data_IF_046048350480
#
_entry.id   IF_046048350480
#
_cell.length_a   1.000
_cell.length_b   1.000
_cell.length_c   1.000
_cell.angle_alpha   90.00
_cell.angle_beta   90.00
_cell.angle_gamma   90.00
#
_symmetry.space_group_name_H-M   'P 1'
#
loop_
_entity.id
_entity.type
_entity.pdbx_description
1 polymer ?
#
# COMPACT_ATOMS: atom_id res chain seq x y z
N UNK A 1 68.13 -31.29 -8.61
CA UNK A 1 67.09 -31.22 -7.48
C UNK A 1 66.03 -29.70 -7.84
N UNK A 2 64.91 -30.01 -8.16
CA UNK A 2 63.93 -29.26 -8.54
C UNK A 2 63.12 -28.46 -7.08
N UNK A 3 62.97 -27.69 -6.99
CA UNK A 3 62.02 -27.21 -6.21
C UNK A 3 60.90 -26.44 -6.59
N UNK A 4 59.55 -26.94 -6.51
CA UNK A 4 58.43 -27.01 -6.31
C UNK A 4 57.74 -26.02 -6.55
N UNK A 5 57.60 -24.65 -6.51
CA UNK A 5 56.82 -23.83 -5.88
C UNK A 5 55.15 -23.61 -6.07
N UNK A 6 54.74 -24.65 -5.21
CA UNK A 6 53.12 -24.17 -5.04
C UNK A 6 52.64 -22.92 -5.29
N UNK A 7 52.13 -22.42 -6.41
CA UNK A 7 51.14 -21.34 -6.22
C UNK A 7 49.83 -21.25 -5.52
N UNK A 8 49.90 -21.06 -4.84
CA UNK A 8 48.28 -20.68 -3.84
C UNK A 8 47.43 -20.32 -4.60
N UNK A 9 46.40 -20.69 -5.35
CA UNK A 9 45.67 -20.02 -6.14
C UNK A 9 44.40 -19.88 -4.96
N UNK A 10 44.65 -18.44 -4.42
CA UNK A 10 43.75 -17.48 -3.66
C UNK A 10 42.43 -17.27 -4.35
N UNK A 11 41.38 -18.23 -4.27
CA UNK A 11 39.89 -17.93 -4.32
C UNK A 11 39.45 -16.84 -3.82
N UNK A 12 38.92 -15.75 -4.21
CA UNK A 12 38.14 -14.76 -3.77
C UNK A 12 36.81 -15.16 -4.05
N UNK A 13 36.28 -15.69 -3.31
CA UNK A 13 35.00 -15.78 -2.95
C UNK A 13 34.40 -14.34 -2.68
N UNK A 14 34.07 -13.51 -3.97
CA UNK A 14 33.24 -13.14 -3.73
C UNK A 14 31.27 -13.16 -3.63
N UNK A 15 31.55 -12.94 -2.04
CA UNK A 15 29.72 -13.37 -1.34
C UNK A 15 28.76 -11.99 -2.05
N UNK A 16 28.30 -12.61 -3.27
CA UNK A 16 27.54 -11.37 -3.88
C UNK A 16 26.15 -11.16 -2.65
N UNK A 17 26.00 -10.38 -1.82
CA UNK A 17 24.84 -10.30 -1.21
C UNK A 17 23.54 -9.46 -2.30
N UNK A 18 22.86 -10.84 -2.57
CA UNK A 18 21.40 -10.01 -3.38
C UNK A 18 20.86 -9.95 -2.24
N UNK A 19 20.73 -8.45 -2.16
CA UNK A 19 20.05 -7.85 -1.28
C UNK A 19 18.74 -8.62 -1.72
N UNK A 20 18.34 -8.91 -0.95
CA UNK A 20 16.10 -9.69 -0.72
C UNK A 20 15.52 -8.15 -0.80
N UNK A 21 15.46 -7.52 -1.89
CA UNK A 21 14.42 -6.46 -2.07
C UNK A 21 13.36 -7.08 -1.82
N UNK A 22 12.64 -6.19 -0.59
CA UNK A 22 10.88 -6.88 0.13
C UNK A 22 9.88 -6.33 -1.39
N UNK A 23 9.15 -7.49 -1.65
CA UNK A 23 8.34 -7.87 -2.51
C UNK A 23 7.46 -6.42 -2.38
N UNK A 24 7.18 -5.92 -3.34
CA UNK A 24 5.99 -4.56 -3.48
C UNK A 24 4.84 -4.76 -3.66
N UNK A 25 4.15 -4.59 -3.61
CA UNK A 25 2.60 -4.65 -4.15
C UNK A 25 1.72 -3.08 -4.67
N UNK A 26 1.85 -2.77 -5.75
CA UNK A 26 1.01 -1.37 -5.99
C UNK A 26 -0.43 -1.07 -6.12
N UNK A 27 -1.13 -1.02 -5.84
CA UNK A 27 -2.63 -0.93 -6.38
C UNK A 27 -3.29 0.28 -6.61
N UNK A 28 -3.73 0.44 -7.43
CA UNK A 28 -4.65 1.70 -8.07
C UNK A 28 -5.52 1.85 -7.88
N UNK A 29 -6.31 2.09 -6.97
CA UNK A 29 -7.57 2.17 -6.63
C UNK A 29 -8.86 3.01 -7.86
N UNK A 30 -8.11 3.59 -8.54
CA UNK A 30 -9.03 3.85 -10.13
C UNK A 30 -9.71 2.77 -10.78
N UNK A 31 -8.48 1.77 -11.01
CA UNK A 31 -8.62 0.17 -11.66
C UNK A 31 -9.68 -0.82 -11.15
N UNK A 32 -9.61 -0.58 -9.79
CA UNK A 32 -10.96 -1.47 -9.12
C UNK A 32 -11.52 -1.77 -10.50
N UNK A 33 -11.88 -3.15 -10.01
CA UNK A 33 -12.93 -4.03 -11.60
C UNK A 33 -14.32 -3.87 -11.00
N UNK A 34 -14.76 -4.11 -9.37
CA UNK A 34 -15.84 -3.01 -8.97
C UNK A 34 -16.24 -1.74 -7.69
N UNK A 35 -16.30 -1.05 -8.12
CA UNK A 35 -16.28 0.21 -7.54
C UNK A 35 -17.40 0.27 -6.47
N UNK A 36 -18.49 -0.94 -6.56
CA UNK A 36 -19.16 -0.49 -5.26
C UNK A 36 -20.02 1.09 -5.55
N UNK A 37 -20.33 1.65 -4.30
CA UNK A 37 -20.58 2.81 -4.15
C UNK A 37 -19.40 3.81 -3.97
N UNK A 38 -18.84 3.86 -4.57
CA UNK A 38 -17.46 4.92 -4.34
C UNK A 38 -17.72 5.49 -6.31
N UNK A 39 -16.94 6.54 -6.03
CA UNK A 39 -17.66 7.30 -7.45
C UNK A 39 -15.42 7.46 -7.60
N UNK A 40 -15.05 7.19 -8.87
CA UNK A 40 -14.14 7.78 -9.67
C UNK A 40 -14.10 9.15 -9.59
N UNK A 41 -13.40 10.09 -9.07
CA UNK A 41 -13.02 11.54 -8.85
C UNK A 41 -11.91 12.22 -8.84
N UNK A 42 -11.42 12.89 -9.96
CA UNK A 42 -10.36 13.40 -10.09
C UNK A 42 -10.05 15.17 -9.91
N UNK A 43 -11.30 15.61 -9.13
CA UNK A 43 -11.31 16.97 -8.49
C UNK A 43 -10.07 17.32 -7.98
N UNK A 44 -8.96 16.49 -6.86
CA UNK A 44 -7.61 17.03 -6.46
C UNK A 44 -6.64 15.77 -6.82
N UNK A 45 -6.56 15.72 -8.09
CA UNK A 45 -5.87 14.89 -8.68
C UNK A 45 -3.89 15.81 -8.60
N UNK A 46 -4.37 16.74 -8.90
CA UNK A 46 -2.98 17.46 -8.52
C UNK A 46 -2.29 17.18 -7.12
N UNK A 47 -3.00 17.43 -6.12
CA UNK A 47 -2.65 16.75 -4.47
C UNK A 47 -2.48 15.29 -4.85
N UNK A 48 -3.70 14.42 -5.30
CA UNK A 48 -3.67 13.01 -4.80
C UNK A 48 -2.33 12.54 -6.38
N UNK A 49 -2.20 13.02 -7.14
CA UNK A 49 -1.04 12.67 -7.48
C UNK A 49 -1.74 11.42 -8.97
N UNK A 50 -2.67 11.18 -8.69
CA UNK A 50 -3.50 9.81 -9.54
C UNK A 50 -5.11 10.70 -9.49
N UNK A 51 -6.17 9.94 -10.38
CA UNK A 51 -7.45 9.80 -9.89
C UNK A 51 -7.42 9.05 -9.05
N UNK A 52 -8.69 8.76 -7.55
CA UNK A 52 -8.94 8.37 -6.10
C UNK A 52 -10.32 7.92 -6.45
N UNK A 53 -10.79 7.30 -5.85
CA UNK A 53 -12.11 6.38 -5.80
C UNK A 53 -12.66 7.61 -4.34
N UNK A 54 -14.09 8.18 -4.17
CA UNK A 54 -14.70 8.92 -3.63
C UNK A 54 -15.84 7.92 -3.00
N UNK A 55 -16.15 8.23 -1.77
CA UNK A 55 -17.04 7.68 -1.07
C UNK A 55 -18.26 8.87 -0.70
N UNK A 56 -19.24 9.19 -1.59
CA UNK A 56 -19.96 10.43 -1.87
C UNK A 56 -21.25 9.57 -1.18
N UNK A 57 -21.57 9.48 0.31
CA UNK A 57 -22.79 8.55 1.09
C UNK A 57 -23.67 9.65 1.42
N UNK A 58 -23.04 11.16 1.67
CA UNK A 58 -23.93 12.19 2.45
C UNK A 58 -24.03 11.70 3.68
N UNK A 59 -23.17 10.93 4.42
CA UNK A 59 -23.07 10.79 5.55
C UNK A 59 -23.68 9.45 5.75
N UNK A 60 -23.63 8.52 4.80
CA UNK A 60 -24.12 7.43 5.34
C UNK A 60 -22.81 6.34 4.51
N UNK A 61 -22.56 5.01 4.80
CA UNK A 61 -21.61 4.19 4.57
C UNK A 61 -22.37 3.79 2.97
N UNK A 62 -21.39 3.68 1.75
CA UNK A 62 -21.83 3.43 0.73
C UNK A 62 -20.98 1.51 0.58
N UNK A 63 -21.48 1.07 -0.39
CA UNK A 63 -20.89 -0.30 -1.27
C UNK A 63 -19.06 -0.52 -1.12
N UNK A 64 -19.30 -2.10 -1.05
CA UNK A 64 -17.24 -1.94 -0.58
C UNK A 64 -16.90 -1.86 -2.48
N UNK A 65 -15.91 -1.34 -2.63
CA UNK A 65 -14.99 -1.49 -3.68
C UNK A 65 -13.92 -2.41 -3.44
N UNK A 66 -13.90 -3.34 -5.04
CA UNK A 66 -12.88 -4.26 -4.58
C UNK A 66 -12.39 -4.69 -5.97
N UNK A 67 -11.18 -5.70 -5.84
CA UNK A 67 -10.58 -5.50 -7.03
C UNK A 67 -9.72 -7.18 -6.61
N UNK A 68 -9.24 -7.97 -7.48
CA UNK A 68 -8.32 -8.74 -7.74
C UNK A 68 -6.88 -8.78 -7.39
N UNK A 69 -5.92 -8.56 -6.45
CA UNK A 69 -4.56 -8.35 -6.72
C UNK A 69 -3.46 -9.88 -6.62
N UNK A 70 -2.75 -10.09 -8.07
CA UNK A 70 -1.78 -11.35 -7.69
C UNK A 70 -0.62 -10.82 -6.54
N UNK A 71 -0.27 -11.60 -5.60
CA UNK A 71 0.77 -11.36 -4.65
C UNK A 71 1.70 -12.33 -5.39
N UNK A 72 3.16 -11.95 -5.51
CA UNK A 72 4.14 -11.97 -6.32
C UNK A 72 4.97 -13.67 -5.07
N UNK A 73 5.13 -13.35 -3.43
CA UNK A 73 5.69 -13.72 -3.28
C UNK A 73 4.60 -14.12 -1.69
N UNK A 74 4.91 -15.40 -0.96
CA UNK A 74 4.44 -15.66 0.40
C UNK A 74 5.37 -15.16 1.63
N UNK A 75 4.13 -14.00 2.50
CA UNK A 75 5.21 -12.99 3.22
C UNK A 75 4.36 -12.33 4.51
N UNK A 76 4.55 -11.87 4.77
CA UNK A 76 3.91 -10.22 5.98
C UNK A 76 4.13 -9.12 5.05
N UNK A 77 2.71 -8.81 5.03
CA UNK A 77 2.75 -7.44 4.12
C UNK A 77 2.11 -6.42 4.79
N UNK A 78 2.38 -5.06 5.08
CA UNK A 78 2.36 -3.86 5.88
C UNK A 78 1.59 -3.30 4.71
N UNK A 79 0.37 -2.75 5.11
CA UNK A 79 -0.78 -2.43 3.88
C UNK A 79 -0.62 -0.53 4.33
N UNK A 80 -0.34 0.02 3.20
CA UNK A 80 -0.99 1.47 3.36
C UNK A 80 -1.86 2.07 2.33
N UNK A 81 -2.60 3.02 3.11
CA UNK A 81 -3.66 3.74 1.82
C UNK A 81 -2.78 4.97 2.09
N UNK A 82 -2.96 5.50 0.68
CA UNK A 82 -2.87 6.92 0.01
C UNK A 82 -4.56 7.51 0.62
N UNK A 83 -4.34 8.34 1.48
CA UNK A 83 -5.85 9.20 1.92
C UNK A 83 -6.19 10.33 1.57
N UNK A 84 -6.62 11.09 1.36
CA UNK A 84 -7.16 12.41 1.41
C UNK A 84 -8.22 13.15 2.61
N UNK A 85 -7.61 13.26 3.95
CA UNK A 85 -8.75 13.90 4.45
C UNK A 85 -8.97 15.33 4.37
N UNK A 86 -9.71 15.48 3.09
CA UNK A 86 -10.09 16.93 3.41
C UNK A 86 -10.98 18.08 4.46
N UNK A 87 -11.47 17.37 5.39
CA UNK A 87 -11.80 18.31 6.66
C UNK A 87 -10.79 18.83 7.43
N UNK A 88 -9.02 18.08 7.11
CA UNK A 88 -8.47 18.54 8.18
C UNK A 88 -7.75 19.73 7.88
N UNK A 89 -7.97 20.58 7.00
CA UNK A 89 -7.65 22.56 7.32
C UNK A 89 -8.49 22.85 8.23
N UNK A 90 -10.17 22.64 8.28
CA UNK A 90 -10.89 23.43 9.41
C UNK A 90 -11.19 22.75 10.34
N UNK A 91 -10.78 20.96 10.56
CA UNK A 91 -10.65 20.51 12.06
C UNK A 91 -9.84 19.95 12.27
N UNK A 92 -9.49 19.28 13.67
CA UNK A 92 -9.11 18.44 14.33
C UNK A 92 -9.88 17.55 14.90
N UNK A 93 -10.74 17.44 14.55
CA UNK A 93 -11.73 16.23 14.83
C UNK A 93 -11.53 15.29 13.54
N UNK A 94 -11.96 13.56 13.80
CA UNK A 94 -11.82 13.01 12.91
C UNK A 94 -12.70 12.93 11.74
N UNK A 95 -12.25 13.04 10.37
CA UNK A 95 -13.10 13.22 9.44
C UNK A 95 -13.95 12.39 8.90
N UNK A 96 -15.18 12.21 7.73
CA UNK A 96 -16.22 11.70 7.70
C UNK A 96 -15.65 10.75 6.60
N UNK A 97 -14.18 10.50 6.05
CA UNK A 97 -13.97 9.40 5.34
C UNK A 97 -13.47 8.65 5.45
N UNK A 98 -13.93 8.07 7.37
CA UNK A 98 -13.04 6.65 7.59
C UNK A 98 -13.70 5.27 6.63
N UNK A 99 -12.40 4.88 6.77
CA UNK A 99 -12.71 3.04 5.44
C UNK A 99 -11.53 1.77 6.44
N UNK A 100 -12.14 0.88 6.46
CA UNK A 100 -11.21 -0.20 6.25
C UNK A 100 -10.75 -0.75 5.14
N UNK A 101 -9.54 -1.38 5.30
CA UNK A 101 -9.26 -2.30 4.17
C UNK A 101 -9.25 -4.27 4.67
N UNK A 102 -9.67 -4.41 3.66
CA UNK A 102 -10.01 -6.44 3.73
C UNK A 102 -9.25 -6.78 2.64
N UNK A 103 -8.20 -8.13 3.08
CA UNK A 103 -7.78 -8.45 2.00
C UNK A 103 -8.09 -9.87 2.56
N UNK A 104 -8.83 -10.74 1.20
CA UNK A 104 -8.97 -12.12 1.80
C UNK A 104 -9.93 -11.86 2.45
N UNK A 105 -11.35 -11.79 2.75
CA UNK A 105 -12.29 -11.36 3.43
C UNK A 105 -11.65 -11.20 5.57
N UNK A 106 -10.01 -10.81 5.27
CA UNK A 106 -9.78 -10.51 6.93
C UNK A 106 -9.70 -9.08 6.51
N UNK A 107 -10.30 -8.54 7.93
CA UNK A 107 -10.30 -7.04 8.41
C UNK A 107 -9.22 -6.47 8.51
N UNK A 108 -8.58 -5.32 7.67
CA UNK A 108 -7.53 -5.08 8.82
C UNK A 108 -7.45 -3.92 10.10
N UNK A 109 -6.93 -4.01 11.14
CA UNK A 109 -6.50 -3.78 12.54
C UNK A 109 -7.38 -2.19 12.50
N UNK A 110 -6.49 -1.29 11.46
CA UNK A 110 -6.50 0.28 11.73
C UNK A 110 -7.41 0.49 10.37
N UNK A 111 -8.41 1.92 10.64
CA UNK A 111 -9.16 2.20 9.83
C UNK A 111 -8.04 3.85 9.44
N UNK A 112 -8.68 3.87 8.29
CA UNK A 112 -7.83 5.00 7.36
C UNK A 112 -8.90 5.89 6.73
N UNK A 113 -8.30 7.10 6.48
CA UNK A 113 -9.35 8.06 5.79
C UNK A 113 -9.61 9.36 6.30
N UNK A 114 -9.58 9.23 7.89
CA UNK A 114 -10.23 10.06 8.30
C UNK A 114 -9.67 10.82 9.25
N UNK A 115 -8.67 10.60 9.49
CA UNK A 115 -7.29 11.43 10.46
C UNK A 115 -5.83 11.76 9.50
N UNK A 116 -5.11 12.47 10.00
CA UNK A 116 -3.82 13.15 9.37
C UNK A 116 -3.98 13.98 8.73
N UNK A 117 -3.36 14.44 8.20
CA UNK A 117 -3.04 15.86 6.74
C UNK A 117 -3.65 15.40 5.80
N UNK A 118 -3.90 16.55 5.14
CA UNK A 118 -5.09 16.42 3.92
C UNK A 118 -5.01 15.12 3.14
N UNK A 119 -3.40 15.42 2.43
CA UNK A 119 -2.56 13.98 1.86
C UNK A 119 -1.79 13.03 3.08
N UNK A 120 -1.96 11.73 2.86
CA UNK A 120 -1.01 11.11 3.81
C UNK A 120 -1.39 9.57 3.58
N UNK A 121 -0.08 9.01 3.57
CA UNK A 121 -0.06 7.87 3.73
C UNK A 121 -0.30 6.45 4.72
N UNK A 122 -1.58 6.08 5.23
CA UNK A 122 -1.66 5.88 6.56
C UNK A 122 -1.81 4.14 6.43
N UNK A 123 -1.23 3.96 7.50
CA UNK A 123 -1.00 2.62 7.98
C UNK A 123 -2.48 1.54 8.29
N UNK A 124 -2.65 0.54 7.65
CA UNK A 124 -4.47 -0.03 7.89
C UNK A 124 -3.76 -0.97 8.56
N UNK A 125 -2.20 -1.57 8.77
CA UNK A 125 -2.24 -2.83 9.29
C UNK A 125 -1.70 -3.51 8.51
N UNK A 126 -0.91 -5.26 9.32
CA UNK A 126 -0.46 -6.10 8.76
C UNK A 126 -1.13 -7.44 7.86
N UNK A 127 -0.81 -7.96 7.44
CA UNK A 127 -1.17 -9.54 6.94
C UNK A 127 -0.16 -10.08 6.65
N UNK A 128 -0.47 -11.84 6.61
CA UNK A 128 0.01 -12.81 5.78
C UNK A 128 -0.66 -13.56 4.72
N UNK A 129 -0.28 -13.47 3.50
CA UNK A 129 -0.65 -14.23 2.25
C UNK A 129 0.55 -15.39 2.27
#
# INVERSE_FOLDING_TARGET
>A
MGKFNKLGAVILSLSLCSGMEAARVWVETESFEEKGGWVLDQQFMDVMGSPYLMAHGLGKPVGDAFTVVEIPEDGVYHVYARTFNWTSPWSDKEGPGKFRIVVDKKSLSSPVGCTGSRVDWQNAGRIKL
#
